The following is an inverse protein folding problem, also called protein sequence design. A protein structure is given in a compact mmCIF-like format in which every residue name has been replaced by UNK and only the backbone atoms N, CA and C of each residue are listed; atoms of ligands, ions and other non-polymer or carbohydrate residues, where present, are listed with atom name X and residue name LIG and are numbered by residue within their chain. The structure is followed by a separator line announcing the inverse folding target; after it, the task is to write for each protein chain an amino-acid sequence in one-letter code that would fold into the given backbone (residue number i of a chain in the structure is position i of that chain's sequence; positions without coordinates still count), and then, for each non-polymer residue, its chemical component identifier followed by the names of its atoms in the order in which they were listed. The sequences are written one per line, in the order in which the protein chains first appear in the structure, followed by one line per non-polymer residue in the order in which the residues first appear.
data_IF_649988743152
#
_entry.id   IF_649988743152
#
_cell.length_a   1.000
_cell.length_b   1.000
_cell.length_c   1.000
_cell.angle_alpha   90.00
_cell.angle_beta   90.00
_cell.angle_gamma   90.00
#
_symmetry.space_group_name_H-M   'P 1'
#
loop_
_entity.id
_entity.type
_entity.pdbx_description
1 polymer ?
#
# COMPACT_ATOMS: atom_id res chain seq x y z
N UNK A 1 5.27 7.63 -9.24
CA UNK A 1 5.64 7.80 -7.97
C UNK A 1 7.21 7.79 -8.22
N UNK A 2 8.13 9.15 -7.77
CA UNK A 2 9.53 8.59 -6.94
C UNK A 2 9.46 8.53 -5.96
N UNK A 3 9.95 7.32 -5.20
CA UNK A 3 9.60 6.98 -3.59
C UNK A 3 11.07 6.38 -3.37
N UNK A 4 11.80 5.93 -2.43
CA UNK A 4 12.97 5.84 -1.91
C UNK A 4 12.91 4.38 -1.86
N UNK A 5 13.79 3.26 -2.75
CA UNK A 5 13.42 2.13 -3.03
C UNK A 5 13.61 1.57 -1.38
N UNK A 6 14.09 1.97 -0.42
CA UNK A 6 13.57 1.41 0.91
C UNK A 6 12.48 1.25 1.39
N UNK A 7 11.19 2.36 1.22
CA UNK A 7 9.98 2.82 1.53
C UNK A 7 8.81 1.61 0.41
N UNK A 8 9.74 0.99 -0.93
CA UNK A 8 8.83 0.51 -1.77
C UNK A 8 9.53 -1.22 -1.28
N UNK A 9 10.23 -1.61 -1.07
CA UNK A 9 10.77 -3.30 -0.62
C UNK A 9 9.84 -3.11 1.01
N UNK A 10 9.73 -2.25 1.94
CA UNK A 10 8.69 -2.44 3.23
C UNK A 10 7.41 -2.63 2.95
N UNK A 11 7.23 -2.09 1.95
CA UNK A 11 5.31 -1.97 1.37
C UNK A 11 5.32 -3.50 1.11
N UNK A 12 6.01 -3.96 0.23
CA UNK A 12 5.96 -5.55 -0.86
C UNK A 12 6.30 -6.47 0.23
N UNK A 13 7.19 -6.16 0.98
CA UNK A 13 7.38 -6.75 2.37
C UNK A 13 5.93 -7.17 3.23
N UNK A 14 5.75 -6.36 3.54
CA UNK A 14 4.50 -5.95 4.42
C UNK A 14 3.28 -7.17 3.72
N UNK A 15 2.97 -6.59 2.67
CA UNK A 15 1.80 -7.57 1.91
C UNK A 15 2.13 -8.93 1.25
N UNK A 16 3.10 -8.80 1.26
CA UNK A 16 3.72 -10.59 0.29
C UNK A 16 3.52 -11.01 1.85
N UNK A 17 3.58 -10.73 3.54
CA UNK A 17 3.99 -11.85 4.65
C UNK A 17 2.40 -11.43 4.85
N UNK A 18 1.65 -10.49 4.44
CA UNK A 18 -0.08 -10.60 4.93
C UNK A 18 -1.06 -10.86 4.57
N UNK A 19 -0.30 -10.90 3.08
CA UNK A 19 -1.34 -11.27 1.62
C UNK A 19 -2.49 -10.35 1.55
N UNK A 20 -2.30 -9.53 2.75
CA UNK A 20 -3.95 -8.16 2.67
C UNK A 20 -3.06 -6.76 3.25
N UNK A 21 -3.62 -5.53 2.96
CA UNK A 21 -3.46 -4.16 3.12
C UNK A 21 -4.36 -3.03 2.96
N UNK A 22 -3.90 -2.33 4.27
CA UNK A 22 -5.42 -1.39 4.42
C UNK A 22 -4.78 0.50 3.92
N UNK A 23 -5.23 0.99 3.73
CA UNK A 23 -5.25 2.37 4.00
C UNK A 23 -6.43 3.28 4.14
N UNK A 24 -6.30 4.09 4.93
CA UNK A 24 -7.15 5.65 4.91
C UNK A 24 -6.79 6.56 3.50
N UNK A 25 -7.78 6.70 2.96
CA UNK A 25 -8.03 7.81 1.50
C UNK A 25 -7.61 9.00 2.42
N UNK A 26 -6.37 9.58 2.71
CA UNK A 26 -5.65 10.71 3.32
C UNK A 26 -4.36 10.93 3.03
N UNK A 27 -4.23 11.37 2.24
CA UNK A 27 -2.74 11.97 1.38
C UNK A 27 -1.92 13.16 2.36
N UNK A 28 -1.99 13.36 3.63
CA UNK A 28 -1.60 14.57 4.18
C UNK A 28 -0.95 13.88 5.33
N UNK A 29 -1.30 12.54 5.27
CA UNK A 29 -0.79 11.35 6.99
C UNK A 29 0.39 11.68 7.03
N UNK A 30 1.23 11.90 7.73
CA UNK A 30 2.88 11.87 7.39
C UNK A 30 3.04 9.94 8.11
N UNK A 31 2.51 9.48 8.84
CA UNK A 31 2.96 8.10 8.84
C UNK A 31 1.58 7.43 8.70
N UNK A 32 1.64 6.00 8.09
CA UNK A 32 0.83 4.85 7.88
C UNK A 32 1.13 4.21 9.43
N UNK A 33 -0.18 4.04 9.60
CA UNK A 33 -0.43 2.93 11.16
C UNK A 33 0.28 1.71 11.18
N UNK A 34 0.52 0.57 10.10
CA UNK A 34 1.45 -0.46 9.95
C UNK A 34 2.65 -0.53 9.93
N UNK A 35 3.22 1.03 9.44
CA UNK A 35 4.76 0.93 9.01
C UNK A 35 4.97 2.37 9.97
N UNK A 36 4.28 2.82 10.84
CA UNK A 36 4.56 4.13 11.72
C UNK A 36 5.65 3.93 12.55
N UNK A 37 6.57 2.59 12.49
CA UNK A 37 8.24 2.50 12.64
C UNK A 37 9.54 2.99 11.64
N UNK A 38 8.99 2.93 10.10
CA UNK A 38 9.38 3.11 8.92
C UNK A 38 9.44 4.83 8.88
N UNK A 39 8.90 5.52 9.50
CA UNK A 39 8.42 7.09 9.15
C UNK A 39 7.86 7.32 8.04
N UNK A 40 7.22 6.32 7.39
CA UNK A 40 6.62 6.35 5.62
C UNK A 40 5.01 7.02 5.44
N UNK A 41 5.27 7.81 4.83
CA UNK A 41 4.07 8.59 4.90
C UNK A 41 2.87 7.49 3.62
N UNK A 42 1.22 7.91 3.96
CA UNK A 42 0.38 7.38 3.95
C UNK A 42 0.45 7.41 2.05
N UNK A 43 0.76 8.60 1.32
CA UNK A 43 0.98 8.38 0.05
C UNK A 43 1.58 7.59 -0.50
N UNK A 44 2.74 7.04 0.10
CA UNK A 44 4.04 6.11 -0.81
C UNK A 44 3.31 4.74 -0.94
N UNK A 45 2.15 4.33 0.32
CA UNK A 45 1.19 3.09 0.28
C UNK A 45 0.19 3.38 -0.60
N UNK A 46 -0.14 4.68 -0.60
CA UNK A 46 -1.60 4.94 -1.64
C UNK A 46 -1.06 4.52 -3.07
N UNK A 47 0.11 5.45 -3.41
CA UNK A 47 0.65 5.47 -5.14
C UNK A 47 1.44 3.97 -5.03
N UNK A 48 2.01 3.53 -4.09
CA UNK A 48 2.53 1.98 -4.54
C UNK A 48 1.70 1.06 -4.51
N UNK A 49 0.33 0.88 -3.87
CA UNK A 49 -0.80 -0.25 -4.19
C UNK A 49 -1.25 0.28 -5.81
N UNK A 50 -1.55 1.53 -6.02
CA UNK A 50 -2.07 1.84 -7.41
C UNK A 50 -1.60 1.26 -8.31
N UNK A 51 0.06 1.03 -8.44
CA UNK A 51 0.76 0.93 -9.23
C UNK A 51 0.88 -0.39 -9.74
N UNK A 52 0.21 -1.32 -8.35
CA UNK A 52 0.43 -2.82 -8.67
C UNK A 52 -1.08 -2.99 -8.87
N UNK A 53 -2.00 -2.39 -8.54
CA UNK A 53 -3.95 -2.35 -9.20
C UNK A 53 -3.79 -2.36 -10.55
N UNK A 54 -2.86 -0.99 -11.11
CA UNK A 54 -2.62 -0.91 -12.40
C UNK A 54 -2.61 -2.41 -13.20
N UNK A 55 -1.22 -3.09 -12.68
CA UNK A 55 -0.72 -4.15 -13.05
C UNK A 55 -1.20 -5.45 -13.10
N UNK A 56 -2.93 -5.46 -12.37
CA UNK A 56 -3.34 -6.69 -12.14
C UNK A 56 -2.80 -7.54 -10.81
N UNK A 57 -2.07 -6.97 -10.31
CA UNK A 57 -0.96 -7.80 -9.15
C UNK A 57 -2.42 -8.10 -7.58
N UNK A 58 -3.28 -6.81 -7.47
CA UNK A 58 -3.59 -6.75 -6.71
C UNK A 58 -5.22 -6.43 -6.69
N UNK A 59 -5.92 -6.97 -6.02
CA UNK A 59 -7.63 -6.34 -6.07
C UNK A 59 -7.73 -5.52 -5.07
N UNK A 60 -8.33 -4.32 -5.55
CA UNK A 60 -8.49 -3.03 -4.77
C UNK A 60 -9.88 -3.00 -4.35
N UNK A 61 -10.39 -3.12 -3.37
CA UNK A 61 -11.61 -2.43 -2.76
C UNK A 61 -11.82 -1.32 -2.00
N UNK A 62 -12.97 -0.36 -2.24
CA UNK A 62 -13.20 0.55 -1.49
C UNK A 62 -14.05 1.37 -0.89
N UNK A 63 -14.20 1.60 0.41
CA UNK A 63 -15.22 1.68 1.67
C UNK A 63 -14.79 2.45 2.94
N UNK A 64 -15.70 3.56 3.44
CA UNK A 64 -15.96 4.07 4.03
C UNK A 64 -14.26 5.07 4.33
N UNK A 65 -13.93 5.57 3.23
CA UNK A 65 -12.88 6.12 2.76
C UNK A 65 -11.75 5.17 3.33
N UNK A 66 -11.70 4.19 3.34
CA UNK A 66 -10.83 3.60 3.32
C UNK A 66 -10.07 2.60 1.89
N UNK A 67 -9.31 2.26 1.42
CA UNK A 67 -8.57 1.57 0.72
C UNK A 67 -8.25 0.15 1.51
N UNK A 68 -8.86 -1.06 0.53
CA UNK A 68 -8.55 -2.67 1.27
C UNK A 68 -7.87 -2.67 -0.26
N UNK A 69 -7.00 -3.91 -0.22
CA UNK A 69 -6.23 -4.30 -0.75
C UNK A 69 -6.07 -5.77 -0.75
N UNK A 70 -6.04 -6.53 -1.59
CA UNK A 70 -5.73 -8.20 -2.15
C UNK A 70 -5.03 -8.80 -2.71
N UNK A 71 -3.78 -9.08 -2.67
CA UNK A 71 -3.09 -9.70 -3.74
C UNK A 71 -3.90 -10.96 -4.29
N UNK A 72 -3.53 -10.72 -6.17
CA UNK A 72 -4.22 -11.91 -6.70
C UNK A 72 -3.06 -12.91 -6.76
N UNK A 73 -3.84 -14.27 -6.79
CA UNK A 73 -2.64 -15.83 -7.27
C UNK A 73 -2.87 -15.44 -9.11
N UNK A 74 -2.13 -14.62 -9.59
CA UNK A 74 -2.21 -14.18 -10.58
C UNK A 74 -1.39 -15.54 -11.88
N UNK A 75 -1.79 -16.28 -12.24
CA UNK A 75 -1.36 -17.88 -13.11
C UNK A 75 -0.45 -17.05 -13.97
#
# INVERSE_FOLDING_TARGET
MLMPKENRIAIYELLFKEGVMFAKKDVLMPKHPELADKNMPNLHVMKAMQSLKSRAYVKEQFAWRHLYWYLTNEE
#
